data_IF_164807565844
#
_entry.id   IF_164807565844
#
_cell.length_a   1.000
_cell.length_b   1.000
_cell.length_c   1.000
_cell.angle_alpha   90.00
_cell.angle_beta   90.00
_cell.angle_gamma   90.00
#
_symmetry.space_group_name_H-M   'P 1'
#
loop_
_entity.id
_entity.type
_entity.pdbx_description
1 polymer ?
#
# COMPACT_ATOMS: atom_id res chain seq x y z
N UNK A 1 8.83 26.51 2.87
CA UNK A 1 7.55 26.17 2.97
C UNK A 1 7.20 24.83 2.77
N UNK A 2 5.93 24.01 3.29
CA UNK A 2 5.99 22.53 2.86
C UNK A 2 5.38 22.67 1.63
N UNK A 3 5.73 21.70 0.63
CA UNK A 3 5.55 21.20 -0.57
C UNK A 3 4.97 19.79 -0.22
N UNK A 4 3.88 19.64 -1.59
CA UNK A 4 2.89 18.86 -1.57
C UNK A 4 3.04 18.77 -2.99
N UNK A 5 3.39 17.23 -2.82
CA UNK A 5 3.79 16.40 -4.52
C UNK A 5 2.65 15.65 -4.93
N UNK A 6 2.50 15.81 -6.41
CA UNK A 6 1.20 15.60 -7.11
C UNK A 6 1.20 13.97 -7.14
N UNK A 7 0.26 13.00 -7.15
CA UNK A 7 0.39 12.01 -7.92
C UNK A 7 0.98 11.67 -8.88
N UNK A 8 1.16 12.92 -9.88
CA UNK A 8 1.63 12.07 -10.55
C UNK A 8 3.42 12.30 -10.62
N UNK A 9 3.80 13.22 -9.89
CA UNK A 9 5.09 13.44 -9.22
C UNK A 9 5.34 12.31 -8.46
N UNK A 10 4.55 11.78 -7.41
CA UNK A 10 4.81 10.67 -6.70
C UNK A 10 4.98 9.33 -7.51
N UNK A 11 4.04 9.19 -8.73
CA UNK A 11 4.17 8.17 -9.53
C UNK A 11 5.29 8.17 -10.35
N UNK A 12 6.13 9.21 -10.35
CA UNK A 12 7.29 9.42 -11.73
C UNK A 12 8.34 9.21 -10.68
N UNK A 13 8.09 9.51 -9.19
CA UNK A 13 9.36 9.13 -8.07
C UNK A 13 9.29 7.45 -7.56
N UNK A 14 8.18 6.87 -7.98
CA UNK A 14 8.07 5.35 -7.68
C UNK A 14 8.60 4.66 -9.11
N UNK A 15 8.79 5.26 -10.49
CA UNK A 15 8.95 4.48 -11.84
C UNK A 15 10.59 4.46 -11.33
N UNK A 16 10.82 5.72 -11.03
CA UNK A 16 12.51 6.20 -11.19
C UNK A 16 12.86 5.30 -10.11
N UNK A 17 12.41 5.09 -8.76
CA UNK A 17 13.13 4.22 -8.08
C UNK A 17 13.04 2.29 -8.04
N UNK A 18 11.72 2.34 -9.10
CA UNK A 18 11.77 1.02 -9.62
C UNK A 18 12.59 0.28 -10.60
N UNK A 19 13.42 1.67 -11.58
CA UNK A 19 14.36 1.76 -12.32
C UNK A 19 15.87 1.41 -11.58
N UNK A 20 15.68 1.65 -10.32
CA UNK A 20 17.11 1.80 -9.55
C UNK A 20 17.71 2.34 -9.35
N UNK A 21 16.64 3.76 -9.73
CA UNK A 21 18.09 5.36 -9.60
C UNK A 21 18.05 5.59 -8.01
N UNK A 22 19.49 5.88 -7.38
CA UNK A 22 19.28 6.64 -6.48
C UNK A 22 18.40 7.52 -5.80
N UNK A 23 18.31 7.87 -4.53
CA UNK A 23 17.54 8.65 -4.00
C UNK A 23 17.92 10.28 -4.15
N UNK A 24 19.16 10.63 -4.30
CA UNK A 24 20.01 11.75 -4.65
C UNK A 24 19.38 11.85 -6.37
N UNK A 25 19.64 11.10 -7.19
CA UNK A 25 18.95 11.34 -8.37
C UNK A 25 17.56 11.31 -8.52
N UNK A 26 16.72 10.52 -7.91
CA UNK A 26 15.41 11.71 -7.83
C UNK A 26 15.56 12.46 -7.22
N UNK A 27 15.55 12.83 -6.03
CA UNK A 27 15.68 13.95 -5.73
C UNK A 27 16.13 15.71 -6.69
N UNK A 28 17.06 15.08 -7.42
CA UNK A 28 17.78 16.15 -8.67
C UNK A 28 16.52 16.33 -9.32
N UNK A 29 15.72 15.51 -9.83
CA UNK A 29 14.54 15.96 -10.87
C UNK A 29 13.36 16.66 -10.06
N UNK A 30 14.10 16.90 -8.64
CA UNK A 30 12.62 18.39 -8.38
C UNK A 30 13.47 19.42 -7.38
N UNK A 31 14.49 19.57 -7.51
CA UNK A 31 15.76 20.12 -7.27
C UNK A 31 15.62 20.31 -5.38
N UNK A 32 15.42 18.67 -5.17
CA UNK A 32 15.61 18.88 -3.66
C UNK A 32 16.95 17.59 -3.35
N UNK A 33 16.84 18.13 -1.71
CA UNK A 33 17.22 16.53 -1.01
C UNK A 33 16.82 15.38 -1.26
N UNK A 34 17.53 14.27 -0.89
CA UNK A 34 17.15 13.27 -1.09
C UNK A 34 16.24 12.67 0.12
N UNK A 35 15.96 12.87 1.36
CA UNK A 35 15.36 13.17 2.63
C UNK A 35 13.95 13.55 2.43
N UNK A 36 13.49 14.96 1.61
CA UNK A 36 11.84 14.59 0.87
C UNK A 36 11.40 13.06 0.19
N UNK A 37 12.09 12.66 -0.47
CA UNK A 37 11.85 11.62 -1.58
C UNK A 37 11.72 10.27 -0.68
N UNK A 38 12.90 10.21 0.28
CA UNK A 38 13.37 9.02 1.35
C UNK A 38 11.74 9.14 2.02
N UNK A 39 11.22 10.47 2.47
CA UNK A 39 9.78 9.76 3.82
C UNK A 39 8.95 9.45 3.22
N UNK A 40 8.64 9.57 1.35
CA UNK A 40 7.32 9.34 1.04
C UNK A 40 7.68 7.69 0.67
N UNK A 41 9.05 7.24 0.09
CA UNK A 41 9.32 5.74 -0.20
C UNK A 41 9.16 5.04 1.28
N UNK A 42 9.69 5.28 2.13
CA UNK A 42 9.83 4.72 3.81
C UNK A 42 8.44 4.58 4.01
N UNK A 43 7.59 4.82 3.81
CA UNK A 43 5.95 4.83 4.46
C UNK A 43 5.73 3.35 4.00
N UNK A 44 6.13 3.20 2.81
CA UNK A 44 5.43 1.56 2.47
C UNK A 44 6.83 1.08 2.14
N UNK A 45 7.71 1.30 2.76
CA UNK A 45 9.51 0.49 3.02
C UNK A 45 9.83 0.44 1.58
N UNK A 46 9.78 1.46 0.88
CA UNK A 46 10.11 0.85 -0.66
C UNK A 46 9.45 -0.04 -1.45
N UNK A 47 8.09 0.06 -1.30
CA UNK A 47 7.13 -1.47 -1.96
C UNK A 47 6.34 -0.17 -2.53
N UNK A 48 5.85 0.36 -3.89
CA UNK A 48 5.12 0.80 -4.19
C UNK A 48 3.81 0.10 -4.31
N UNK A 49 2.95 1.36 -3.70
CA UNK A 49 1.64 0.46 -3.44
C UNK A 49 0.81 0.50 -4.34
N UNK A 50 -0.33 -0.27 -4.63
CA UNK A 50 -0.37 -0.62 -5.94
C UNK A 50 -1.56 0.79 -6.20
N UNK A 51 -1.41 1.50 -7.44
CA UNK A 51 -2.44 2.22 -7.75
C UNK A 51 -3.88 2.14 -7.49
N UNK A 52 -4.86 3.39 -7.04
CA UNK A 52 -6.11 3.01 -6.81
C UNK A 52 -6.82 3.27 -8.10
N UNK A 53 -7.60 2.31 -8.71
CA UNK A 53 -8.18 2.24 -9.96
C UNK A 53 -9.92 2.48 -9.49
N UNK A 54 -11.01 2.94 -9.76
CA UNK A 54 -12.46 2.57 -9.58
C UNK A 54 -12.56 1.90 -11.10
N UNK A 55 -13.56 0.88 -11.02
CA UNK A 55 -13.88 0.00 -12.18
C UNK A 55 -15.06 0.76 -12.36
N UNK A 56 -15.20 0.48 -13.70
CA UNK A 56 -16.01 0.85 -14.79
C UNK A 56 -17.40 0.67 -14.06
N UNK A 57 -17.78 -0.26 -13.13
CA UNK A 57 -19.12 -0.62 -13.10
C UNK A 57 -19.39 0.25 -11.60
N UNK A 58 -18.73 0.89 -11.03
CA UNK A 58 -19.24 1.59 -9.57
C UNK A 58 -19.80 3.12 -10.58
N UNK A 59 -20.71 3.16 -9.69
CA UNK A 59 -21.36 4.55 -9.66
C UNK A 59 -20.65 6.02 -9.97
N UNK A 60 -20.59 6.78 -10.76
CA UNK A 60 -19.80 7.61 -10.98
C UNK A 60 -19.82 8.93 -10.35
N UNK A 61 -19.36 9.95 -9.62
CA UNK A 61 -20.34 11.28 -9.02
C UNK A 61 -21.07 11.90 -9.83
N UNK A 62 -20.96 11.85 -11.00
CA UNK A 62 -22.74 12.42 -11.45
C UNK A 62 -23.89 11.30 -10.89
N UNK A 63 -23.50 10.47 -11.09
CA UNK A 63 -25.11 9.09 -11.37
C UNK A 63 -25.56 9.44 -9.51
N UNK A 64 -24.21 9.34 -8.16
CA UNK A 64 -24.34 10.04 -7.31
C UNK A 64 -25.06 10.92 -6.99
N UNK A 65 -24.50 12.59 -7.30
CA UNK A 65 -25.71 13.71 -7.45
C UNK A 65 -26.96 13.49 -7.93
N UNK A 66 -27.01 12.46 -8.93
CA UNK A 66 -28.59 12.33 -9.46
C UNK A 66 -29.39 11.41 -7.91
N UNK A 67 -28.63 10.61 -7.45
CA UNK A 67 -29.49 9.82 -6.74
C UNK A 67 -29.98 10.88 -5.83
N UNK A 68 -28.94 11.56 -5.14
CA UNK A 68 -28.74 12.54 -4.01
C UNK A 68 -29.61 13.47 -4.35
N UNK A 69 -30.38 14.10 -5.79
CA UNK A 69 -31.15 14.95 -5.98
C UNK A 69 -32.79 14.28 -6.11
N UNK A 70 -32.41 13.16 -6.78
CA UNK A 70 -33.85 12.33 -6.49
C UNK A 70 -34.42 11.45 -5.47
N UNK A 71 -33.55 11.49 -4.19
CA UNK A 71 -34.06 11.45 -2.59
C UNK A 71 -34.71 12.57 -2.70
N UNK A 72 -33.90 13.99 -2.32
CA UNK A 72 -34.84 15.18 -1.74
C UNK A 72 -35.75 15.01 -2.55
N UNK A 73 -35.81 14.98 -4.29
CA UNK A 73 -37.10 15.42 -4.52
C UNK A 73 -38.27 13.87 -4.43
N UNK A 74 -37.85 12.96 -3.43
CA UNK A 74 -38.78 12.21 -2.98
C UNK A 74 -39.08 11.12 -3.97
N UNK A 75 -38.42 10.84 -5.21
CA UNK A 75 -38.37 9.97 -6.20
C UNK A 75 -37.98 8.51 -5.86
N UNK A 76 -38.30 7.38 -6.24
CA UNK A 76 -38.53 5.90 -5.77
C UNK A 76 -37.18 5.54 -6.17
N UNK A 77 -36.39 4.64 -5.58
CA UNK A 77 -35.46 4.38 -6.04
C UNK A 77 -35.10 3.40 -7.37
N UNK A 78 -36.48 2.75 -7.97
CA UNK A 78 -36.49 2.48 -9.00
C UNK A 78 -36.72 3.34 -9.86
N UNK A 79 -37.62 4.49 -9.59
CA UNK A 79 -37.69 5.70 -10.62
C UNK A 79 -35.87 5.94 -10.62
N UNK A 80 -35.18 6.92 -10.37
CA UNK A 80 -34.04 6.68 -9.95
C UNK A 80 -32.88 5.52 -10.82
N UNK A 81 -33.23 4.67 -10.69
CA UNK A 81 -32.61 3.31 -10.72
C UNK A 81 -32.68 3.26 -12.71
N UNK A 82 -34.00 3.47 -13.35
CA UNK A 82 -34.07 4.06 -14.93
C UNK A 82 -33.60 5.12 -15.13
N UNK A 83 -34.03 5.99 -14.67
CA UNK A 83 -33.34 7.28 -15.23
C UNK A 83 -31.56 7.10 -15.40
N UNK A 84 -31.17 6.41 -14.34
CA UNK A 84 -29.47 6.16 -14.42
C UNK A 84 -29.49 5.14 -15.50
N UNK A 85 -30.17 3.84 -15.86
CA UNK A 85 -30.10 3.10 -17.05
C UNK A 85 -29.11 1.82 -15.58
N UNK A 86 -29.26 1.70 -14.01
CA UNK A 86 -28.60 1.21 -13.48
C UNK A 86 -29.97 -0.19 -12.59
N UNK A 87 -29.27 -0.88 -12.28
CA UNK A 87 -30.14 -1.81 -11.38
C UNK A 87 -30.55 -1.02 -9.97
N UNK A 88 -32.25 -1.38 -9.44
CA UNK A 88 -32.45 -0.92 -8.24
C UNK A 88 -31.66 -1.00 -6.97
N UNK A 89 -31.17 -2.47 -7.17
CA UNK A 89 -30.54 -3.15 -6.23
C UNK A 89 -29.09 -2.41 -5.97
N UNK A 90 -27.99 -1.84 -6.89
CA UNK A 90 -27.07 -0.80 -7.13
C UNK A 90 -27.90 0.04 -6.38
N UNK A 91 -28.24 1.10 -6.73
CA UNK A 91 -29.03 2.23 -6.13
C UNK A 91 -29.23 2.04 -4.45
N UNK A 92 -30.59 0.98 -4.24
CA UNK A 92 -30.50 0.48 -2.69
C UNK A 92 -29.42 0.72 -1.64
N UNK A 93 -28.35 -0.56 -2.17
CA UNK A 93 -27.04 -0.67 -1.66
C UNK A 93 -26.32 0.41 -1.60
N UNK A 94 -25.95 1.27 -2.67
CA UNK A 94 -25.70 2.23 -2.07
C UNK A 94 -25.52 3.56 -1.22
N UNK A 95 -27.53 3.57 -1.49
CA UNK A 95 -28.00 4.56 -0.13
C UNK A 95 -27.69 4.33 1.11
N UNK A 96 -28.71 3.04 1.24
CA UNK A 96 -28.10 2.26 2.80
C UNK A 96 -27.12 1.83 3.18
N UNK A 97 -26.04 2.11 2.24
CA UNK A 97 -24.45 1.82 2.94
C UNK A 97 -24.15 3.47 3.08
N UNK A 98 -24.47 4.40 2.77
CA UNK A 98 -23.78 6.02 3.04
C UNK A 98 -24.90 6.60 3.62
N UNK A 99 -25.63 5.92 4.85
CA UNK A 99 -26.76 6.39 5.87
C UNK A 99 -27.94 6.58 5.89
N UNK A 100 -28.67 6.29 4.66
CA UNK A 100 -29.75 6.06 4.19
C UNK A 100 -30.70 7.16 3.08
N UNK A 101 -31.74 7.37 3.52
CA UNK A 101 -31.98 8.09 1.96
C UNK A 101 -32.24 9.95 2.91
N UNK A 102 -32.47 9.69 3.79
CA UNK A 102 -32.61 11.02 4.87
C UNK A 102 -30.80 11.48 4.46
N UNK A 103 -29.76 10.54 5.03
CA UNK A 103 -28.82 11.50 4.92
C UNK A 103 -27.93 11.00 3.68
N UNK A 104 -27.95 10.63 2.92
CA UNK A 104 -27.58 10.35 1.83
C UNK A 104 -26.81 11.44 1.19
N UNK A 105 -25.44 11.62 0.96
CA UNK A 105 -24.81 12.93 0.19
C UNK A 105 -23.83 12.36 -0.87
N UNK A 106 -23.65 12.75 -2.00
CA UNK A 106 -22.89 12.38 -3.36
C UNK A 106 -21.64 12.75 -3.09
N UNK A 107 -21.00 13.47 -2.56
CA UNK A 107 -19.89 13.45 -2.17
C UNK A 107 -19.26 13.11 -1.25
N UNK A 108 -19.62 13.01 0.19
CA UNK A 108 -19.83 11.87 1.58
C UNK A 108 -19.77 10.39 0.39
N UNK A 109 -20.69 9.82 -0.33
CA UNK A 109 -20.52 8.77 -0.66
C UNK A 109 -19.57 8.30 -1.65
N UNK A 110 -18.73 9.47 -2.56
CA UNK A 110 -18.03 9.06 -3.41
C UNK A 110 -16.79 9.31 -2.87
N UNK A 111 -16.63 9.85 -1.70
CA UNK A 111 -15.29 9.79 -1.28
C UNK A 111 -15.25 8.22 0.02
N UNK A 112 -16.42 8.21 0.34
CA UNK A 112 -16.63 6.37 0.95
C UNK A 112 -16.17 5.47 0.57
N UNK A 113 -16.64 5.80 -1.35
CA UNK A 113 -16.69 4.67 -1.83
C UNK A 113 -15.00 4.45 -2.22
N UNK A 114 -14.44 5.81 -2.64
CA UNK A 114 -12.81 5.41 -2.84
C UNK A 114 -12.01 5.33 -2.37
N UNK A 115 -12.21 5.46 -0.76
CA UNK A 115 -11.94 4.94 0.79
C UNK A 115 -11.97 3.38 0.86
N UNK A 116 -12.71 3.32 0.57
CA UNK A 116 -13.23 1.32 0.37
C UNK A 116 -12.91 0.72 -0.49
N UNK A 117 -12.37 1.19 -1.58
CA UNK A 117 -11.33 0.67 -2.52
C UNK A 117 -10.12 0.49 -2.45
N UNK A 118 -9.14 1.11 -1.32
CA UNK A 118 -7.94 0.10 -0.66
C UNK A 118 -8.21 -0.98 -0.14
N UNK A 119 -9.22 -1.47 0.35
CA UNK A 119 -9.71 -2.91 0.47
C UNK A 119 -8.39 -3.81 1.12
N UNK A 120 -8.17 -2.70 2.65
CA UNK A 120 -6.76 -3.52 3.10
C UNK A 120 -7.06 -5.37 3.79
N UNK A 121 -6.05 -5.69 3.43
CA UNK A 121 -6.14 -7.22 3.90
C UNK A 121 -4.99 -7.45 4.91
N UNK A 122 -6.35 -8.18 6.07
CA UNK A 122 -5.26 -8.22 7.35
C UNK A 122 -3.72 -8.95 6.74
N UNK A 123 -2.47 -8.44 7.98
CA UNK A 123 -1.50 -9.24 7.43
C UNK A 123 -1.44 -10.63 8.35
N UNK A 124 -1.16 -11.72 7.83
CA UNK A 124 -1.44 -12.95 8.96
C UNK A 124 -0.49 -12.82 10.14
N UNK A 125 0.38 -12.15 10.23
CA UNK A 125 1.51 -12.26 11.33
C UNK A 125 0.80 -10.81 12.35
N UNK A 126 -0.28 -10.35 11.93
CA UNK A 126 -0.90 -9.47 12.63
C UNK A 126 -2.19 -10.21 13.70
N UNK A 127 -2.90 -11.06 12.68
CA UNK A 127 -3.91 -12.17 13.21
C UNK A 127 -3.25 -12.87 13.98
N UNK A 128 -2.26 -13.62 13.68
CA UNK A 128 -1.57 -15.12 14.50
C UNK A 128 -0.24 -14.12 15.08
N UNK A 129 0.00 -13.85 16.36
CA UNK A 129 0.79 -13.41 17.24
C UNK A 129 1.67 -14.32 17.82
N UNK A 130 0.94 -15.63 17.71
CA UNK A 130 2.38 -16.88 17.95
C UNK A 130 3.56 -17.04 17.12
N UNK A 131 2.45 -16.79 15.69
CA UNK A 131 2.95 -16.96 14.30
C UNK A 131 4.52 -15.97 14.16
N UNK A 132 4.15 -14.48 14.63
CA UNK A 132 4.89 -13.60 14.63
C UNK A 132 5.93 -13.80 15.68
N UNK A 133 5.60 -14.15 16.96
CA UNK A 133 6.96 -14.91 17.92
C UNK A 133 7.96 -15.23 17.37
N UNK A 134 7.16 -16.64 17.21
CA UNK A 134 8.06 -17.66 15.83
C UNK A 134 8.93 -16.90 14.69
N UNK A 135 8.47 -16.38 14.39
CA UNK A 135 9.43 -15.33 13.26
C UNK A 135 10.45 -14.70 13.77
N UNK A 136 9.99 -14.01 14.77
CA UNK A 136 10.70 -12.75 15.17
C UNK A 136 12.21 -13.53 16.24
N UNK A 137 11.80 -14.71 17.05
CA UNK A 137 12.67 -15.43 17.63
C UNK A 137 13.59 -16.17 16.94
N UNK A 138 13.41 -16.28 15.58
CA UNK A 138 14.25 -17.40 14.23
C UNK A 138 15.15 -16.27 13.41
N UNK A 139 14.61 -14.72 13.52
CA UNK A 139 15.16 -13.48 12.80
C UNK A 139 16.41 -13.11 14.18
N UNK A 140 15.74 -13.30 15.37
CA UNK A 140 17.10 -12.72 16.09
C UNK A 140 17.92 -14.02 16.60
N UNK A 141 18.16 -15.65 16.08
CA UNK A 141 18.70 -16.31 16.10
C UNK A 141 19.65 -16.40 14.39
N UNK A 142 19.38 -15.41 13.65
CA UNK A 142 19.69 -14.84 12.14
C UNK A 142 19.96 -15.49 11.05
N UNK A 143 18.28 -15.96 11.53
CA UNK A 143 17.59 -17.10 10.25
C UNK A 143 16.94 -16.13 8.72
N UNK A 144 17.47 -16.44 7.94
CA UNK A 144 16.99 -15.43 7.04
C UNK A 144 15.19 -15.90 6.83
N UNK A 145 14.61 -14.63 6.54
CA UNK A 145 13.23 -14.94 5.89
C UNK A 145 12.83 -16.17 5.14
N UNK A 146 13.37 -16.30 4.26
CA UNK A 146 13.61 -18.05 3.61
C UNK A 146 13.71 -19.37 4.15
N UNK A 147 14.66 -19.36 4.82
CA UNK A 147 15.05 -20.25 6.18
C UNK A 147 13.70 -20.39 6.94
N UNK A 148 13.43 -19.63 7.41
CA UNK A 148 11.99 -19.30 8.04
C UNK A 148 10.86 -19.82 7.68
N UNK A 149 10.70 -19.30 6.51
CA UNK A 149 9.54 -19.98 5.43
C UNK A 149 9.68 -21.17 5.34
N UNK A 150 10.87 -21.76 5.07
CA UNK A 150 11.21 -23.33 4.70
C UNK A 150 10.84 -24.12 6.06
N UNK A 151 11.58 -23.60 6.87
CA UNK A 151 11.55 -24.06 8.37
C UNK A 151 9.86 -23.97 8.84
N UNK A 152 8.89 -23.56 8.68
CA UNK A 152 7.99 -23.71 9.12
C UNK A 152 6.72 -24.15 8.25
N UNK A 153 7.55 -24.66 7.34
CA UNK A 153 6.99 -25.57 5.86
C UNK A 153 7.09 -27.01 6.88
N UNK A 154 8.29 -27.64 6.95
CA UNK A 154 8.94 -28.63 7.30
C UNK A 154 8.35 -29.04 9.01
N UNK A 155 8.18 -27.54 9.94
CA UNK A 155 8.05 -28.10 11.42
C UNK A 155 6.49 -27.86 11.49
N UNK A 156 5.71 -27.51 11.01
CA UNK A 156 4.05 -27.58 10.86
C UNK A 156 3.09 -27.57 9.32
N UNK A 157 3.50 -29.07 8.80
CA UNK A 157 3.03 -29.49 7.60
C UNK A 157 1.62 -29.36 7.44
N UNK A 158 0.83 -29.64 8.16
CA UNK A 158 -0.41 -29.99 8.40
C UNK A 158 -1.20 -28.61 8.78
N UNK A 159 -0.28 -27.59 9.50
CA UNK A 159 -0.92 -26.32 9.87
C UNK A 159 -0.68 -24.98 8.80
N UNK A 160 -1.57 -24.75 8.34
CA UNK A 160 -1.57 -23.76 7.28
C UNK A 160 -1.51 -21.86 8.13
N UNK A 161 -2.07 -22.53 9.70
CA UNK A 161 -2.09 -21.04 10.04
C UNK A 161 -0.52 -20.53 10.06
N UNK A 162 0.29 -21.72 10.52
CA UNK A 162 1.51 -21.13 10.30
C UNK A 162 2.80 -21.03 9.31
N UNK A 163 2.34 -21.71 7.88
CA UNK A 163 2.78 -20.88 7.12
C UNK A 163 2.63 -19.48 6.35
N UNK A 164 3.31 -18.78 6.25
CA UNK A 164 3.98 -17.61 5.83
C UNK A 164 5.30 -17.29 4.70
N UNK A 165 4.83 -17.15 3.47
CA UNK A 165 5.86 -16.77 2.72
C UNK A 165 6.96 -16.02 2.63
N UNK A 166 8.41 -15.92 2.51
CA UNK A 166 9.79 -14.93 3.26
C UNK A 166 9.04 -13.87 2.68
N UNK A 167 8.19 -13.40 1.29
CA UNK A 167 7.85 -12.25 1.28
C UNK A 167 6.88 -11.59 2.15
N UNK A 168 6.05 -12.23 2.48
CA UNK A 168 5.13 -11.75 3.59
C UNK A 168 6.13 -11.00 4.56
N UNK A 169 7.47 -12.42 5.39
CA UNK A 169 8.49 -11.92 6.55
C UNK A 169 8.77 -10.03 5.81
N UNK A 170 9.29 -10.21 4.86
CA UNK A 170 10.09 -9.24 4.14
C UNK A 170 9.08 -7.46 4.05
N UNK A 171 8.14 -8.16 3.64
CA UNK A 171 7.16 -6.77 3.55
C UNK A 171 6.50 -6.50 4.88
N UNK A 172 6.48 -7.13 5.43
CA UNK A 172 6.04 -6.98 7.83
C UNK A 172 7.30 -5.96 8.25
N UNK A 173 8.43 -6.60 8.21
CA UNK A 173 9.45 -5.45 8.33
C UNK A 173 9.95 -4.33 7.23
N UNK A 174 10.10 -3.84 6.04
CA UNK A 174 9.74 -2.82 5.87
C UNK A 174 8.94 -1.68 6.05
N UNK A 175 7.51 -2.90 5.93
CA UNK A 175 5.96 -1.74 6.50
C UNK A 175 5.91 -1.69 8.00
N UNK A 176 6.42 -0.71 8.54
CA UNK A 176 6.05 -1.01 9.47
C UNK A 176 4.77 -0.14 10.26
N UNK A 177 3.94 0.64 9.34
CA UNK A 177 2.92 0.70 9.65
C UNK A 177 1.51 -0.71 9.93
N UNK A 178 2.17 -2.21 9.98
CA UNK A 178 1.26 -3.05 9.69
C UNK A 178 1.48 -3.46 11.14
N UNK A 179 2.19 -3.32 11.70
CA UNK A 179 2.02 -3.27 13.35
C UNK A 179 2.66 -4.96 13.76
N UNK A 180 3.01 -5.84 12.72
CA UNK A 180 3.16 -6.89 13.37
C UNK A 180 4.26 -7.38 13.97
N UNK A 181 5.65 -7.02 13.74
CA UNK A 181 6.96 -7.26 13.58
C UNK A 181 7.66 -5.94 14.31
N UNK A 182 8.80 -6.00 14.96
CA UNK A 182 9.64 -4.96 15.79
C UNK A 182 10.42 -4.32 14.55
N UNK A 183 10.81 -2.77 14.25
CA UNK A 183 11.49 -2.34 13.63
C UNK A 183 13.25 -3.12 13.36
N UNK A 184 13.80 -3.19 14.89
CA UNK A 184 14.95 -3.92 15.69
C UNK A 184 15.45 -4.88 14.91
N UNK A 185 14.14 -5.47 14.07
CA UNK A 185 14.53 -7.17 13.59
C UNK A 185 15.52 -6.88 12.59
N UNK A 186 14.96 -5.65 11.92
CA UNK A 186 15.74 -5.16 10.59
C UNK A 186 17.72 -5.82 10.92
N UNK A 187 18.16 -5.40 12.14
CA UNK A 187 19.23 -5.94 12.32
C UNK A 187 19.54 -6.87 11.94
N UNK A 188 19.02 -7.85 12.37
CA UNK A 188 19.21 -9.36 11.74
C UNK A 188 19.20 -10.08 10.40
N UNK A 189 19.09 -9.25 9.42
CA UNK A 189 19.23 -9.23 8.31
C UNK A 189 20.75 -9.19 7.92
N UNK A 190 21.39 -9.72 6.89
CA UNK A 190 22.04 -9.73 5.95
C UNK A 190 22.21 -8.99 5.59
N UNK A 191 21.39 -7.91 4.74
CA UNK A 191 21.65 -6.57 4.15
C UNK A 191 20.12 -5.74 5.61
N UNK A 192 20.82 -5.07 6.17
CA UNK A 192 20.10 -4.00 7.60
C UNK A 192 19.68 -2.61 6.71
N UNK A 193 19.05 -3.14 5.60
CA UNK A 193 18.05 -1.63 4.94
C UNK A 193 16.57 -1.76 5.67
N UNK A 194 16.72 -0.57 5.88
CA UNK A 194 15.03 -0.24 5.93
C UNK A 194 14.23 -0.10 5.19
N UNK A 195 14.84 -0.14 3.92
CA UNK A 195 13.39 0.26 2.90
C UNK A 195 14.17 -1.29 1.77
N UNK A 196 12.94 -1.87 1.23
CA UNK A 196 13.28 -2.76 -0.16
C UNK A 196 14.11 -1.72 -1.35
N UNK A 197 15.30 -2.48 -1.91
CA UNK A 197 15.65 -1.52 -3.66
C UNK A 197 14.71 -2.38 -4.59
N UNK A 198 15.25 -1.83 -5.80
CA UNK A 198 14.69 -2.68 -6.78
C UNK A 198 15.84 -3.34 -7.69
N UNK A 199 15.53 -4.22 -7.66
CA UNK A 199 16.75 -5.43 -8.58
C UNK A 199 17.32 -5.19 -9.27
N UNK A 200 17.23 -3.91 -9.99
CA UNK A 200 17.80 -2.93 -10.87
C UNK A 200 18.66 -2.10 -10.53
N UNK A 201 19.11 -1.88 -9.23
CA UNK A 201 19.58 -1.22 -8.23
C UNK A 201 20.98 -1.36 -8.28
N UNK A 202 22.20 -0.82 -8.74
CA UNK A 202 23.58 -1.40 -8.38
C UNK A 202 24.13 0.12 -7.75
N UNK A 203 25.22 -0.39 -6.86
CA UNK A 203 26.12 0.14 -6.55
C UNK A 203 27.13 0.65 -7.57
N UNK A 204 27.22 -0.24 -8.20
CA UNK A 204 28.40 0.01 -9.53
C UNK A 204 28.03 1.10 -10.29
N UNK A 205 28.40 2.29 -9.78
CA UNK A 205 27.83 3.09 -10.74
C UNK A 205 29.17 4.18 -10.81
N UNK A 206 28.98 4.84 -12.25
CA UNK A 206 30.60 5.72 -12.44
C UNK A 206 30.75 6.61 -11.02
N UNK A 207 29.87 6.93 -10.31
CA UNK A 207 29.46 7.96 -9.44
C UNK A 207 30.32 7.44 -8.07
N UNK A 208 30.45 5.91 -7.82
CA UNK A 208 30.92 5.49 -6.41
C UNK A 208 32.19 4.68 -7.09
N UNK A 209 33.19 5.23 -5.96
CA UNK A 209 34.43 4.54 -6.05
C UNK A 209 35.39 5.63 -6.73
N UNK A 210 35.07 6.69 -7.30
CA UNK A 210 35.72 7.80 -7.57
C UNK A 210 36.14 8.52 -6.17
N UNK A 211 37.56 8.33 -5.40
CA UNK A 211 38.38 9.07 -4.65
C UNK A 211 38.90 10.25 -5.39
N UNK A 212 38.12 11.20 -5.51
CA UNK A 212 38.50 12.61 -5.99
C UNK A 212 39.64 12.56 -5.75
N UNK A 213 40.76 12.75 -5.84
CA UNK A 213 42.16 13.25 -5.44
C UNK A 213 43.30 11.86 -5.11
N UNK A 214 42.63 10.78 -5.99
CA UNK A 214 43.42 9.87 -5.81
C UNK A 214 45.02 9.69 -6.62
N UNK A 215 46.03 10.03 -6.30
CA UNK A 215 47.20 10.49 -7.03
C UNK A 215 48.15 9.10 -6.94
#
# INVERSE_FOLDING_TARGET
>A
PRIYYTESQKALMWERWRKGESLQQIAQLFDRNHSSIQRILAETGGIQPVPRCRSRLTLTLAEREEISRGLIAGHSIRSIAMRLRRAPSTISREVNRNGGSSDYRASLADQAAWDRALRPKTCKLVHNRNLAHLVAEKLQLQWSPEQIAGWLRCAYPENEEHQVSHETIYRTLFIQARGALKKELLAHLRRTRVMRRSRHHTQKTDNHGRIVDAV
#
